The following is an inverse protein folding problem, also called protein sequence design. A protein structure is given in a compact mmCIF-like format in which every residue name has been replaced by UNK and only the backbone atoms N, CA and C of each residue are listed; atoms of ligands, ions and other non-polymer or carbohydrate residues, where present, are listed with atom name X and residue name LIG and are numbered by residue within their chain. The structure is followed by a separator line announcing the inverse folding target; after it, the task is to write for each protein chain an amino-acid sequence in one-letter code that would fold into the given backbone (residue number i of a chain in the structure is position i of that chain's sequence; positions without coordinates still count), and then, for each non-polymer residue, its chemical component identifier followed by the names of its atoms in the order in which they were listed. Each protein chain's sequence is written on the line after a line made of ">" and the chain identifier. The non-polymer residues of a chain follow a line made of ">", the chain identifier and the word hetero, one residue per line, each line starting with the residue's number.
data_IF_584636892030
#
_entry.id   IF_584636892030
#
_cell.length_a   1.000
_cell.length_b   1.000
_cell.length_c   1.000
_cell.angle_alpha   90.00
_cell.angle_beta   90.00
_cell.angle_gamma   90.00
#
_symmetry.space_group_name_H-M   'P 1'
#
loop_
_entity.id
_entity.type
_entity.pdbx_description
1 polymer ?
#
# COMPACT_ATOMS: atom_id res chain seq x y z
N UNK A 1 -30.75 -14.73 -6.68
CA UNK A 1 -29.63 -13.95 -7.55
C UNK A 1 -28.69 -14.88 -8.37
N UNK A 2 -28.49 -14.02 -9.66
CA UNK A 2 -27.21 -14.82 -10.80
C UNK A 2 -26.50 -15.19 -10.00
N UNK A 3 -25.64 -16.17 -10.26
CA UNK A 3 -23.84 -15.89 -9.44
C UNK A 3 -23.45 -15.05 -10.66
N UNK A 4 -22.75 -13.99 -9.90
CA UNK A 4 -21.49 -13.53 -11.18
C UNK A 4 -20.48 -14.44 -11.65
N UNK A 5 -20.40 -14.45 -12.68
CA UNK A 5 -19.55 -15.57 -13.48
C UNK A 5 -18.55 -14.50 -14.50
N UNK A 6 -17.23 -14.08 -13.83
CA UNK A 6 -16.78 -13.98 -14.51
C UNK A 6 -16.12 -14.64 -16.18
N UNK A 7 -16.52 -14.17 -17.22
CA UNK A 7 -16.03 -14.71 -18.57
C UNK A 7 -14.66 -15.26 -18.54
N UNK A 8 -13.41 -14.39 -17.75
CA UNK A 8 -12.47 -14.70 -18.03
C UNK A 8 -12.05 -15.87 -17.46
N UNK A 9 -13.00 -16.04 -16.38
CA UNK A 9 -12.27 -17.69 -15.86
C UNK A 9 -12.42 -18.55 -16.23
N UNK A 10 -13.44 -18.75 -17.10
CA UNK A 10 -14.12 -19.82 -18.27
C UNK A 10 -13.49 -19.87 -19.47
N UNK A 11 -12.77 -18.61 -19.86
CA UNK A 11 -11.94 -18.71 -21.04
C UNK A 11 -10.57 -18.92 -20.62
N UNK A 12 -9.95 -18.40 -19.80
CA UNK A 12 -7.96 -18.99 -19.20
C UNK A 12 -7.91 -19.86 -18.41
N UNK A 13 -9.39 -20.84 -18.24
CA UNK A 13 -9.38 -21.42 -16.78
C UNK A 13 -7.46 -22.63 -16.48
N UNK A 14 -7.03 -23.01 -17.73
CA UNK A 14 -6.05 -23.32 -17.20
C UNK A 14 -4.60 -22.56 -16.81
N UNK A 15 -4.55 -21.11 -17.37
CA UNK A 15 -3.82 -20.09 -17.45
C UNK A 15 -3.95 -20.09 -15.78
N UNK A 16 -5.20 -19.72 -15.52
CA UNK A 16 -5.77 -19.50 -13.96
C UNK A 16 -5.31 -20.40 -12.89
N UNK A 17 -5.60 -21.37 -13.40
CA UNK A 17 -5.15 -22.80 -12.10
C UNK A 17 -3.54 -22.64 -12.01
N UNK A 18 -2.62 -22.45 -13.06
CA UNK A 18 -1.43 -22.16 -13.08
C UNK A 18 -1.18 -21.14 -12.35
N UNK A 19 -0.99 -20.03 -12.72
CA UNK A 19 -0.75 -18.62 -11.87
C UNK A 19 -1.04 -19.07 -10.48
N UNK A 20 -2.56 -19.82 -10.09
CA UNK A 20 -3.01 -20.11 -8.24
C UNK A 20 -2.22 -21.42 -8.21
N UNK A 21 -1.76 -22.15 -8.48
CA UNK A 21 -0.86 -23.53 -8.04
C UNK A 21 0.07 -23.25 -6.89
N UNK A 22 -0.11 -23.58 -5.83
CA UNK A 22 0.78 -23.28 -5.35
C UNK A 22 2.55 -23.93 -5.45
N UNK A 23 3.32 -23.12 -5.09
CA UNK A 23 4.56 -23.81 -5.74
C UNK A 23 4.59 -24.67 -4.93
N UNK A 24 6.00 -25.83 -5.70
CA UNK A 24 6.69 -26.80 -4.99
C UNK A 24 7.59 -26.36 -3.97
N UNK A 25 8.30 -27.30 -2.90
CA UNK A 25 8.78 -27.41 -1.81
C UNK A 25 10.39 -26.43 -2.49
N UNK A 26 10.73 -27.22 -3.31
CA UNK A 26 11.58 -26.62 -3.75
C UNK A 26 12.07 -25.10 -4.50
N UNK A 27 10.70 -25.17 -4.64
CA UNK A 27 10.59 -23.54 -5.81
C UNK A 27 10.48 -22.59 -4.49
N UNK A 28 10.20 -22.94 -3.58
CA UNK A 28 9.58 -22.25 -2.38
C UNK A 28 10.95 -21.69 -1.52
N UNK A 29 11.79 -23.14 -1.41
CA UNK A 29 13.39 -23.24 -1.07
C UNK A 29 14.39 -21.91 -1.62
N UNK A 30 14.53 -22.50 -3.06
CA UNK A 30 15.05 -21.61 -4.03
C UNK A 30 14.56 -19.92 -3.87
N UNK A 31 13.12 -19.78 -3.70
CA UNK A 31 13.61 -18.08 -3.78
C UNK A 31 13.89 -17.83 -3.11
N UNK A 32 13.78 -18.30 -1.23
CA UNK A 32 13.68 -17.95 -0.15
C UNK A 32 15.56 -17.70 0.18
N UNK A 33 15.90 -18.53 -0.53
CA UNK A 33 17.94 -19.07 -0.56
C UNK A 33 17.87 -17.66 -1.59
N UNK A 34 17.19 -17.44 -2.62
CA UNK A 34 18.16 -16.09 -3.47
C UNK A 34 17.56 -14.81 -2.66
N UNK A 35 16.28 -14.75 -2.04
CA UNK A 35 16.01 -13.55 -1.38
C UNK A 35 16.56 -13.46 -0.41
N UNK A 36 16.91 -14.38 0.40
CA UNK A 36 18.07 -14.28 2.25
C UNK A 36 19.55 -13.89 1.40
N UNK A 37 19.85 -14.03 0.48
CA UNK A 37 21.44 -13.96 -0.27
C UNK A 37 21.57 -12.30 -0.85
N UNK A 38 19.95 -12.07 -1.04
CA UNK A 38 20.17 -10.76 -1.90
C UNK A 38 19.81 -9.28 -1.05
N UNK A 39 19.36 -10.04 0.13
CA UNK A 39 18.69 -8.74 1.03
C UNK A 39 19.95 -8.91 2.21
N UNK A 40 20.98 -9.86 2.71
CA UNK A 40 21.89 -9.34 3.10
C UNK A 40 21.27 -10.14 4.66
N UNK A 41 20.25 -10.91 4.61
CA UNK A 41 19.91 -11.54 6.10
C UNK A 41 20.80 -12.61 6.43
N UNK A 42 22.06 -12.29 6.82
CA UNK A 42 22.54 -13.40 7.29
C UNK A 42 22.17 -13.85 8.71
N UNK A 43 22.34 -15.42 8.90
CA UNK A 43 22.26 -16.51 10.10
C UNK A 43 20.37 -16.25 10.37
N UNK A 44 19.56 -16.01 8.92
CA UNK A 44 18.26 -16.53 9.23
C UNK A 44 17.92 -17.84 8.37
N UNK A 45 16.87 -18.22 8.13
CA UNK A 45 16.66 -19.19 7.62
C UNK A 45 14.91 -19.75 7.30
N UNK A 46 14.33 -19.45 6.15
CA UNK A 46 12.90 -20.06 5.69
C UNK A 46 13.39 -21.28 5.79
N UNK A 47 12.41 -22.05 6.44
CA UNK A 47 11.80 -23.59 6.83
C UNK A 47 10.63 -23.90 6.63
N UNK A 48 10.05 -25.08 5.82
CA UNK A 48 8.35 -25.44 5.79
C UNK A 48 8.77 -25.64 7.59
N UNK A 49 7.40 -26.13 8.07
CA UNK A 49 6.99 -26.29 8.87
C UNK A 49 5.72 -27.19 8.97
N UNK A 50 5.52 -28.65 9.42
CA UNK A 50 4.27 -29.22 9.28
C UNK A 50 3.27 -29.19 9.75
N UNK A 51 3.18 -28.04 10.76
CA UNK A 51 2.37 -27.88 11.24
C UNK A 51 1.42 -26.05 11.09
N UNK A 52 2.61 -25.34 11.13
CA UNK A 52 2.21 -23.90 10.57
C UNK A 52 2.28 -23.52 9.10
N UNK A 53 2.87 -24.15 8.42
CA UNK A 53 3.42 -23.67 6.92
C UNK A 53 4.73 -23.77 6.52
N UNK A 54 5.01 -22.25 7.11
CA UNK A 54 6.56 -21.80 6.93
C UNK A 54 6.59 -21.39 8.08
N UNK A 55 8.42 -21.22 8.72
CA UNK A 55 8.84 -20.50 9.85
C UNK A 55 10.16 -20.05 9.46
N UNK A 56 10.67 -18.94 10.18
CA UNK A 56 11.64 -17.68 9.61
C UNK A 56 12.38 -18.76 11.52
N UNK A 57 13.60 -19.45 10.88
CA UNK A 57 14.95 -19.64 11.69
C UNK A 57 16.37 -19.09 11.63
N UNK A 58 16.29 -18.71 13.12
CA UNK A 58 17.97 -18.13 13.15
C UNK A 58 18.84 -19.73 12.76
N UNK A 59 20.06 -19.60 12.23
CA UNK A 59 21.45 -20.30 12.50
C UNK A 59 22.22 -19.55 12.87
N UNK A 60 22.03 -18.44 13.85
CA UNK A 60 23.30 -17.90 14.90
C UNK A 60 22.31 -17.39 16.32
N UNK A 61 23.46 -17.44 17.08
CA UNK A 61 22.48 -16.68 18.00
C UNK A 61 22.72 -14.88 17.87
N UNK A 62 21.51 -14.44 18.58
CA UNK A 62 21.46 -12.83 18.07
C UNK A 62 21.62 -12.12 19.49
N UNK A 63 21.99 -10.73 19.89
CA UNK A 63 22.16 -10.44 21.25
C UNK A 63 20.85 -9.26 21.39
N UNK A 64 20.89 -8.59 22.05
CA UNK A 64 19.82 -7.54 22.26
C UNK A 64 20.54 -6.24 21.60
N UNK A 65 19.04 -5.53 20.57
CA UNK A 65 19.84 -4.23 19.55
C UNK A 65 20.63 -4.99 18.35
N UNK A 66 20.24 -6.57 18.07
CA UNK A 66 20.92 -6.84 16.54
C UNK A 66 19.77 -6.67 15.77
N UNK A 67 20.06 -6.11 14.86
CA UNK A 67 19.34 -6.19 13.50
C UNK A 67 19.05 -7.56 12.87
N UNK A 68 18.06 -8.25 13.27
CA UNK A 68 17.54 -9.73 12.78
C UNK A 68 17.25 -9.29 11.44
N UNK A 69 16.50 -8.47 10.79
CA UNK A 69 16.04 -8.78 9.66
C UNK A 69 15.81 -7.23 8.82
N UNK A 70 15.94 -6.72 7.75
CA UNK A 70 15.73 -5.86 6.83
C UNK A 70 15.44 -6.10 5.48
N UNK A 71 14.33 -6.08 5.05
CA UNK A 71 13.30 -6.47 4.27
C UNK A 71 12.75 -5.39 3.23
N UNK A 72 12.54 -5.52 2.23
CA UNK A 72 11.97 -4.54 0.67
C UNK A 72 10.52 -4.78 0.76
N UNK A 73 9.60 -4.38 1.01
CA UNK A 73 7.83 -4.23 0.74
C UNK A 73 8.17 -4.74 -0.74
N UNK A 74 7.28 -5.88 -0.71
CA UNK A 74 6.74 -5.87 -2.02
C UNK A 74 6.03 -5.43 -2.55
N UNK A 75 4.71 -4.88 -2.29
CA UNK A 75 3.46 -4.08 -2.16
C UNK A 75 2.67 -3.08 -0.79
N UNK A 76 2.71 -2.02 -1.17
CA UNK A 76 1.85 -1.68 0.27
C UNK A 76 1.20 -0.46 -0.25
N UNK A 77 0.38 0.04 0.87
CA UNK A 77 -0.27 1.80 0.51
C UNK A 77 -0.28 2.11 1.34
N UNK A 78 -0.18 3.37 1.90
CA UNK A 78 -0.95 4.06 2.54
C UNK A 78 -2.26 4.03 2.91
N UNK A 79 -3.43 4.18 4.17
CA UNK A 79 -4.48 4.13 4.12
C UNK A 79 -4.59 5.82 3.34
N UNK A 80 -5.97 5.14 2.79
CA UNK A 80 -6.69 6.61 2.21
C UNK A 80 -7.08 8.05 3.02
N UNK A 81 -7.90 7.57 4.03
CA UNK A 81 -7.81 8.62 5.39
C UNK A 81 -6.73 9.35 5.75
N UNK A 82 -5.09 8.37 5.76
CA UNK A 82 -4.35 8.36 6.82
C UNK A 82 -3.17 9.53 5.90
N UNK A 83 -3.93 9.77 4.49
CA UNK A 83 -3.02 10.81 3.47
C UNK A 83 -3.32 11.82 4.46
N UNK A 84 -4.44 11.97 4.57
CA UNK A 84 -5.23 13.44 5.21
C UNK A 84 -3.92 13.88 6.67
N UNK A 85 -3.84 13.08 7.45
CA UNK A 85 -2.73 13.13 8.50
C UNK A 85 -1.41 13.30 8.73
N UNK A 86 -0.93 12.38 7.42
CA UNK A 86 0.21 11.88 7.13
C UNK A 86 0.98 12.03 5.68
N UNK A 87 1.54 13.67 5.70
CA UNK A 87 2.81 13.49 3.70
C UNK A 87 3.57 12.76 4.15
N UNK A 88 3.39 11.60 3.68
CA UNK A 88 4.78 10.41 3.26
C UNK A 88 5.22 10.23 1.80
N UNK A 89 6.21 9.86 1.74
CA UNK A 89 6.24 9.11 0.08
C UNK A 89 5.57 8.06 -0.09
N UNK A 90 4.99 8.07 -1.20
CA UNK A 90 4.28 7.11 -1.62
C UNK A 90 4.59 5.44 -2.28
N UNK A 91 6.10 5.54 -1.91
CA UNK A 91 6.88 4.06 -2.30
C UNK A 91 7.52 3.16 -1.00
N UNK A 92 7.77 4.40 0.08
CA UNK A 92 8.43 3.98 1.35
C UNK A 92 7.95 4.55 2.50
N UNK A 93 7.14 5.26 2.27
CA UNK A 93 6.70 5.98 3.74
C UNK A 93 7.61 6.86 4.19
N UNK A 94 8.31 7.03 4.18
CA UNK A 94 9.07 8.00 5.10
C UNK A 94 7.96 9.08 5.21
N UNK A 95 7.84 10.34 5.80
CA UNK A 95 7.48 11.34 5.98
C UNK A 95 8.29 12.90 5.20
N UNK A 96 7.74 13.38 4.23
CA UNK A 96 8.58 14.25 3.51
C UNK A 96 7.92 15.70 3.85
N UNK A 97 9.11 16.59 3.48
CA UNK A 97 8.59 17.81 3.31
C UNK A 97 9.30 18.97 4.91
N UNK A 98 8.70 19.22 5.52
CA UNK A 98 9.53 19.79 7.05
C UNK A 98 7.75 19.81 8.07
N UNK A 99 8.47 19.83 9.28
CA UNK A 99 7.16 19.49 10.61
C UNK A 99 6.39 20.96 10.08
N UNK A 100 6.58 21.95 10.18
CA UNK A 100 5.41 23.11 9.34
C UNK A 100 4.87 22.65 8.44
N UNK A 101 4.97 21.77 7.36
CA UNK A 101 4.31 21.61 6.56
C UNK A 101 3.45 20.43 6.92
N UNK A 102 4.28 19.27 7.66
CA UNK A 102 3.38 18.34 7.97
C UNK A 102 1.70 18.81 8.94
N UNK A 103 2.54 19.62 10.23
CA UNK A 103 1.37 20.92 10.27
C UNK A 103 0.44 21.39 9.83
N UNK A 104 1.34 22.24 8.58
CA UNK A 104 -0.02 22.62 8.03
C UNK A 104 -1.07 22.40 7.01
N UNK A 105 -0.65 21.13 6.56
CA UNK A 105 -1.05 19.96 5.91
C UNK A 105 -2.79 19.66 6.94
N UNK A 106 -2.30 19.58 7.47
CA UNK A 106 -3.33 18.52 8.80
C UNK A 106 -4.40 19.42 8.55
N UNK A 107 -3.80 20.79 9.60
CA UNK A 107 -4.70 21.91 10.07
C UNK A 107 -5.70 22.06 8.74
N UNK A 108 -5.04 22.47 7.42
CA UNK A 108 -5.60 22.92 6.24
C UNK A 108 -6.47 22.09 5.89
N UNK A 109 -6.58 20.45 6.05
CA UNK A 109 -7.33 19.72 5.28
C UNK A 109 -8.67 19.62 6.77
N UNK A 110 -7.85 19.68 7.93
CA UNK A 110 -9.49 19.45 9.31
C UNK A 110 -10.33 20.70 8.81
N UNK A 111 -9.88 21.85 8.34
CA UNK A 111 -10.64 23.23 7.82
C UNK A 111 -11.78 22.59 6.87
N UNK A 112 -10.77 22.07 5.69
CA UNK A 112 -12.11 21.71 4.91
C UNK A 112 -12.93 20.39 4.95
N UNK A 113 -13.16 20.32 6.19
CA UNK A 113 -13.85 19.36 6.45
C UNK A 113 -13.25 17.63 6.01
N UNK A 114 -12.51 17.58 5.70
CA UNK A 114 -11.68 16.60 5.44
C UNK A 114 -11.10 15.91 6.60
N UNK A 115 -12.00 14.74 7.41
CA UNK A 115 -11.15 14.34 8.75
C UNK A 115 -11.21 12.86 8.24
N UNK A 116 -10.02 12.11 8.81
CA UNK A 116 -10.20 10.51 8.98
C UNK A 116 -10.98 9.69 9.82
N UNK A 117 -12.05 10.18 10.12
CA UNK A 117 -13.03 9.31 11.47
C UNK A 117 -14.09 8.71 10.69
N UNK A 118 -14.25 9.02 9.87
CA UNK A 118 -15.70 8.57 9.37
C UNK A 118 -15.53 6.68 8.58
N UNK A 119 -14.88 5.94 9.69
CA UNK A 119 -14.06 4.14 8.74
C UNK A 119 -14.35 3.29 9.95
N UNK A 120 -15.77 3.36 11.03
CA UNK A 120 -15.70 1.82 10.91
C UNK A 120 -16.96 2.14 11.54
N UNK A 121 -18.80 1.23 11.40
CA UNK A 121 -19.63 1.60 12.09
C UNK A 121 -19.22 0.66 13.44
N UNK A 122 -19.60 0.66 14.45
CA UNK A 122 -20.41 0.33 15.53
C UNK A 122 -21.38 1.49 16.72
N UNK A 123 -22.35 0.93 16.24
CA UNK A 123 -23.22 1.56 17.13
C UNK A 123 -23.03 0.75 18.43
N UNK A 124 -23.95 2.10 19.34
CA UNK A 124 -23.89 1.56 21.33
C UNK A 124 -22.63 1.71 21.92
N UNK A 125 -22.38 3.17 22.09
CA UNK A 125 -21.83 3.56 23.40
C UNK A 125 -21.79 4.69 23.89
N UNK A 126 -22.44 4.72 24.75
CA UNK A 126 -23.11 6.72 25.55
C UNK A 126 -21.58 6.84 26.15
N UNK A 127 -21.07 8.29 25.51
CA UNK A 127 -20.50 9.32 26.25
C UNK A 127 -18.95 8.90 25.75
N UNK A 128 -19.13 10.11 24.83
CA UNK A 128 -18.05 12.05 24.87
C UNK A 128 -18.01 12.90 24.11
N UNK A 129 -18.81 13.40 23.96
CA UNK A 129 -18.98 15.13 23.25
C UNK A 129 -18.22 15.63 24.08
N UNK A 130 -16.86 15.73 23.88
CA UNK A 130 -15.86 16.69 24.34
C UNK A 130 -15.90 17.26 22.88
N UNK A 131 -16.89 17.65 22.54
CA UNK A 131 -16.47 18.83 21.12
C UNK A 131 -15.73 20.02 22.14
N UNK A 132 -13.74 19.91 22.40
CA UNK A 132 -13.03 20.30 22.84
C UNK A 132 -12.94 21.60 21.54
N UNK A 133 -13.68 23.00 22.01
CA UNK A 133 -13.19 24.30 20.60
C UNK A 133 -11.86 23.83 20.33
N UNK A 134 -11.28 23.27 19.13
CA UNK A 134 -10.18 23.11 18.98
C UNK A 134 -9.96 24.12 18.31
N UNK A 135 -8.64 25.19 18.88
CA UNK A 135 -7.91 26.58 19.07
C UNK A 135 -7.80 26.80 17.42
N UNK A 136 -9.01 27.59 16.86
CA UNK A 136 -8.32 27.94 15.51
C UNK A 136 -7.46 28.86 14.85
N UNK A 137 -6.69 28.04 13.70
CA UNK A 137 -5.38 29.02 13.46
C UNK A 137 -5.99 30.08 12.43
N UNK A 138 -5.14 30.69 12.22
CA UNK A 138 -5.64 31.75 11.33
C UNK A 138 -5.14 31.07 9.97
N UNK A 139 -5.89 31.21 8.96
CA UNK A 139 -5.97 30.73 7.42
C UNK A 139 -4.36 31.25 7.32
N UNK A 140 -3.80 32.07 6.65
CA UNK A 140 -2.81 33.07 6.62
C UNK A 140 -1.35 32.23 7.32
N UNK A 141 -1.73 32.14 8.72
CA UNK A 141 -0.94 31.02 9.29
C UNK A 141 -0.31 30.01 9.21
N UNK A 142 -1.51 29.37 8.73
CA UNK A 142 -1.61 27.75 7.90
C UNK A 142 -0.75 27.82 6.67
N UNK A 143 -1.14 28.49 5.41
CA UNK A 143 -0.96 29.35 4.71
C UNK A 143 0.40 29.18 4.57
N UNK A 144 1.42 29.78 6.26
CA UNK A 144 2.28 30.30 6.20
C UNK A 144 3.75 29.19 6.54
N UNK A 145 2.69 28.47 6.97
CA UNK A 145 3.42 27.07 7.14
C UNK A 145 3.65 25.97 6.09
N UNK A 146 2.28 25.70 5.15
CA UNK A 146 3.04 25.07 4.25
C UNK A 146 3.79 25.32 2.85
N UNK A 147 3.92 26.84 2.74
CA UNK A 147 4.82 27.63 2.05
C UNK A 147 6.18 27.62 2.21
N UNK A 148 6.07 27.26 3.76
CA UNK A 148 7.72 27.49 4.38
C UNK A 148 8.44 28.87 4.57
N UNK A 149 7.47 29.69 4.96
CA UNK A 149 7.03 31.31 5.17
C UNK A 149 7.30 31.07 6.48
N UNK A 150 7.01 30.25 7.01
CA UNK A 150 6.47 30.45 9.28
C UNK A 150 7.85 29.24 9.04
N UNK A 151 8.90 29.46 10.40
CA UNK A 151 9.77 28.29 10.45
C UNK A 151 9.76 28.29 12.27
N UNK A 152 9.47 27.11 12.43
CA UNK A 152 9.14 26.76 13.62
C UNK A 152 10.41 26.64 15.09
N UNK A 153 10.53 27.06 16.18
CA UNK A 153 11.71 26.78 16.59
C UNK A 153 12.33 25.41 16.96
N UNK A 154 13.63 25.27 16.69
CA UNK A 154 14.27 23.70 16.67
C UNK A 154 13.58 22.83 15.69
N UNK A 155 12.41 23.02 14.64
CA UNK A 155 12.47 22.20 13.26
C UNK A 155 13.82 21.55 12.87
N UNK A 156 14.77 22.53 12.73
CA UNK A 156 15.66 22.30 11.90
C UNK A 156 16.17 20.60 12.28
N UNK A 157 16.08 19.96 13.52
CA UNK A 157 16.88 19.22 14.23
C UNK A 157 15.57 18.13 14.20
N UNK A 158 14.50 17.63 12.66
CA UNK A 158 14.16 17.14 12.74
C UNK A 158 14.24 16.78 10.57
N UNK A 159 15.13 16.97 10.59
CA UNK A 159 15.31 16.86 8.89
C UNK A 159 14.75 16.00 8.30
N UNK A 160 13.62 16.39 7.31
CA UNK A 160 12.58 15.34 6.36
C UNK A 160 13.24 15.38 5.03
N UNK A 161 12.91 14.54 4.06
CA UNK A 161 13.81 14.80 2.74
C UNK A 161 12.50 15.48 1.82
N UNK A 162 13.49 16.10 1.15
CA UNK A 162 12.44 17.37 0.13
C UNK A 162 11.18 16.36 -0.64
N UNK A 163 9.74 17.14 -1.34
CA UNK A 163 9.03 16.70 -1.48
C UNK A 163 8.88 16.24 -3.39
N UNK A 164 9.16 15.55 -4.04
CA UNK A 164 9.48 15.06 -5.36
C UNK A 164 7.97 14.66 -5.31
N UNK A 165 7.26 15.50 -6.77
CA UNK A 165 5.95 15.01 -7.36
C UNK A 165 5.68 14.14 -8.35
N UNK A 166 4.77 13.51 -8.23
CA UNK A 166 4.17 12.39 -9.42
C UNK A 166 4.98 12.69 -10.45
N UNK A 167 5.93 11.72 -11.38
CA UNK A 167 5.93 11.98 -12.80
C UNK A 167 4.80 12.07 -13.93
N UNK A 168 3.65 11.81 -13.25
CA UNK A 168 2.80 11.90 -14.30
C UNK A 168 1.28 12.71 -14.27
N UNK A 169 2.24 13.17 -12.86
CA UNK A 169 1.45 14.89 -12.45
C UNK A 169 -0.11 14.56 -11.65
N UNK A 170 0.34 13.26 -11.08
CA UNK A 170 -1.77 13.09 -10.38
C UNK A 170 -2.03 13.76 -9.05
N UNK A 171 -1.16 15.04 -8.85
CA UNK A 171 -1.34 15.96 -7.27
C UNK A 171 -1.44 14.48 -6.30
N UNK A 172 -1.62 13.56 -6.11
CA UNK A 172 -1.91 12.52 -5.14
C UNK A 172 -0.42 11.87 -4.43
N UNK A 173 0.46 11.73 -5.31
CA UNK A 173 1.53 10.78 -5.04
C UNK A 173 2.60 11.45 -4.94
N UNK A 174 3.40 11.60 -3.69
CA UNK A 174 4.68 12.21 -3.62
C UNK A 174 5.89 11.16 -3.07
N UNK A 175 7.16 11.96 -3.34
CA UNK A 175 7.85 10.71 -2.74
C UNK A 175 9.40 12.04 -2.55
N UNK A 176 10.24 11.16 -1.38
CA UNK A 176 11.32 11.67 -0.72
C UNK A 176 12.37 11.28 -1.94
N UNK A 177 12.94 11.17 -3.10
CA UNK A 177 13.11 11.35 -4.04
C UNK A 177 12.83 10.65 -5.17
N UNK A 178 13.91 11.30 -6.37
CA UNK A 178 13.63 11.08 -7.71
C UNK A 178 13.70 9.83 -7.83
N UNK A 179 14.53 8.77 -7.11
CA UNK A 179 14.72 7.42 -6.98
C UNK A 179 13.36 6.83 -6.75
N UNK A 180 12.97 6.99 -5.63
CA UNK A 180 11.62 6.37 -4.94
C UNK A 180 10.27 6.87 -5.97
N UNK A 181 10.73 7.82 -6.69
CA UNK A 181 9.39 8.06 -7.87
C UNK A 181 9.85 7.27 -9.04
N UNK A 182 11.01 7.75 -9.63
CA UNK A 182 11.41 6.33 -10.52
C UNK A 182 10.88 4.87 -10.14
N UNK A 183 11.06 4.47 -9.14
CA UNK A 183 10.79 3.04 -8.31
C UNK A 183 9.28 2.68 -8.50
N UNK A 184 8.31 3.58 -8.09
CA UNK A 184 7.37 3.64 -7.70
C UNK A 184 6.65 3.49 -9.35
N UNK A 185 6.96 4.18 -10.30
CA UNK A 185 6.37 4.66 -11.19
C UNK A 185 6.68 3.23 -12.65
N UNK A 186 8.03 3.02 -12.46
CA UNK A 186 8.32 1.25 -13.03
C UNK A 186 7.90 0.17 -12.50
N UNK A 187 7.37 0.11 -11.26
CA UNK A 187 6.72 -1.06 -10.35
C UNK A 187 5.30 -1.00 -10.61
N UNK A 188 4.69 0.25 -10.48
CA UNK A 188 3.24 0.64 -9.80
C UNK A 188 2.17 1.53 -10.36
N UNK A 189 3.32 2.74 -10.65
CA UNK A 189 1.93 3.88 -10.58
C UNK A 189 1.80 4.12 -11.66
N UNK A 190 2.72 3.67 -12.81
CA UNK A 190 2.65 4.22 -14.64
C UNK A 190 1.46 3.83 -14.82
N UNK A 191 0.38 2.45 -14.24
CA UNK A 191 -0.78 2.18 -14.46
C UNK A 191 -1.43 2.43 -14.10
N UNK A 192 -1.29 2.85 -12.27
CA UNK A 192 -2.23 3.65 -11.66
C UNK A 192 -2.53 4.77 -11.42
N UNK A 193 -1.68 5.59 -12.37
CA UNK A 193 -1.94 7.38 -11.82
C UNK A 193 -3.16 7.70 -12.49
N UNK A 194 -3.86 8.31 -12.39
CA UNK A 194 -4.83 9.92 -12.19
C UNK A 194 -4.44 10.91 -13.16
N UNK A 195 -3.11 11.24 -13.58
CA UNK A 195 -2.59 12.40 -13.81
C UNK A 195 -2.15 12.28 -15.12
N UNK A 196 -2.21 13.52 -16.07
CA UNK A 196 -1.88 13.41 -17.71
C UNK A 196 -0.35 12.61 -17.89
N UNK A 197 0.45 12.45 -17.18
CA UNK A 197 1.50 11.67 -17.88
C UNK A 197 1.02 10.48 -17.25
N UNK A 198 0.12 9.30 -17.33
CA UNK A 198 -0.62 8.35 -17.45
C UNK A 198 -0.28 7.22 -18.15
N UNK A 199 0.38 6.19 -17.57
CA UNK A 199 0.02 5.11 -18.65
C UNK A 199 -0.86 3.66 -19.22
N UNK A 200 -2.17 4.57 -18.06
CA UNK A 200 -3.64 3.95 -18.24
C UNK A 200 -4.05 3.76 -19.43
N UNK A 201 -5.18 2.68 -19.98
CA UNK A 201 -5.58 2.93 -21.00
C UNK A 201 -6.55 4.48 -20.79
N UNK A 202 -7.68 3.76 -20.04
CA UNK A 202 -8.91 4.60 -18.86
C UNK A 202 -8.37 5.38 -17.88
N UNK A 203 -8.30 7.01 -17.60
CA UNK A 203 -7.79 7.39 -16.30
C UNK A 203 -9.59 7.81 -16.09
N UNK A 204 -10.12 7.71 -16.79
CA UNK A 204 -11.43 8.03 -16.57
C UNK A 204 -12.64 7.13 -15.32
N UNK A 205 -11.84 5.54 -16.05
CA UNK A 205 -11.98 4.05 -15.17
C UNK A 205 -11.67 4.28 -14.40
N UNK A 206 -10.15 4.20 -13.99
CA UNK A 206 -9.27 4.64 -13.12
C UNK A 206 -9.84 5.36 -11.81
N UNK A 207 -10.10 6.40 -12.42
CA UNK A 207 -11.35 7.84 -11.49
C UNK A 207 -11.78 6.66 -10.81
N UNK A 208 -12.85 6.29 -11.51
CA UNK A 208 -13.88 5.18 -11.00
C UNK A 208 -13.51 4.15 -9.95
N UNK A 209 -12.82 3.25 -9.97
CA UNK A 209 -12.35 2.32 -9.82
C UNK A 209 -11.54 3.04 -8.26
N UNK A 210 -10.37 3.92 -8.06
CA UNK A 210 -10.29 4.22 -7.01
C UNK A 210 -11.49 5.27 -5.71
N UNK A 211 -12.38 5.82 -6.38
CA UNK A 211 -12.99 6.00 -5.50
C UNK A 211 -14.09 4.80 -5.49
N UNK A 212 -14.35 3.72 -5.98
CA UNK A 212 -15.02 2.48 -5.95
C UNK A 212 -14.19 1.88 -4.44
N UNK A 213 -12.80 1.87 -4.13
CA UNK A 213 -11.89 1.39 -3.54
C UNK A 213 -12.59 1.81 -2.12
N UNK A 214 -11.81 3.56 -2.54
CA UNK A 214 -12.01 4.20 -1.19
C UNK A 214 -13.16 4.19 -0.49
N UNK A 215 -14.45 3.91 -1.31
CA UNK A 215 -15.50 4.10 -0.70
C UNK A 215 -16.35 2.53 -0.36
N UNK A 216 -15.44 1.55 -0.48
CA UNK A 216 -15.74 0.11 0.11
C UNK A 216 -14.88 -0.66 0.58
N UNK A 217 -13.64 -0.83 0.00
CA UNK A 217 -12.35 -1.48 1.00
C UNK A 217 -11.12 -1.49 0.22
N UNK A 218 -10.00 -0.52 0.84
CA UNK A 218 -8.94 -0.16 0.22
C UNK A 218 -7.54 -1.04 0.11
N UNK A 219 -8.03 -2.62 0.44
CA UNK A 219 -7.10 -3.77 -0.24
C UNK A 219 -7.56 -3.45 -1.70
N UNK A 220 -8.47 -3.36 -2.07
CA UNK A 220 -8.78 -3.00 -3.50
C UNK A 220 -7.53 -2.74 -4.27
N UNK A 221 -7.03 -1.04 -3.67
CA UNK A 221 -5.60 -0.46 -4.16
C UNK A 221 -4.47 -1.68 -4.09
N UNK A 222 -4.21 -1.94 -3.04
CA UNK A 222 -3.12 -3.47 -3.11
C UNK A 222 -3.12 -4.09 -4.10
N UNK A 223 -4.51 -4.55 -4.74
CA UNK A 223 -5.00 -5.83 -5.33
C UNK A 223 -4.55 -5.31 -6.75
N UNK A 224 -5.28 -4.13 -7.26
CA UNK A 224 -4.53 -3.28 -8.06
C UNK A 224 -3.02 -3.26 -8.47
N UNK A 225 -2.36 -2.55 -7.38
CA UNK A 225 -0.90 -2.68 -7.16
C UNK A 225 -0.49 -4.05 -7.51
N UNK A 226 -0.85 -4.69 -7.19
CA UNK A 226 -0.17 -6.77 -7.71
C UNK A 226 -0.54 -6.70 -9.12
N UNK A 227 -1.50 -6.42 -9.82
CA UNK A 227 -2.01 -6.50 -11.03
C UNK A 227 -1.03 -5.83 -11.84
N UNK A 228 -1.25 -4.44 -11.84
CA UNK A 228 0.03 -3.49 -12.38
C UNK A 228 1.13 -4.07 -11.97
N UNK A 229 1.73 -3.91 -11.11
CA UNK A 229 3.27 -4.77 -11.14
C UNK A 229 3.18 -6.27 -11.66
N UNK A 230 2.51 -6.97 -11.66
CA UNK A 230 2.71 -8.14 -12.55
C UNK A 230 2.67 -7.67 -13.97
N UNK A 231 1.90 -6.94 -15.15
CA UNK A 231 1.65 -6.37 -15.85
C UNK A 231 3.30 -5.42 -16.17
N UNK A 232 3.60 -4.70 -15.74
CA UNK A 232 4.84 -4.02 -15.52
C UNK A 232 6.32 -4.74 -15.89
N UNK A 233 5.84 -5.78 -14.74
CA UNK A 233 7.20 -6.99 -14.50
C UNK A 233 6.84 -7.88 -15.99
N UNK A 234 6.09 -8.12 -16.26
CA UNK A 234 5.76 -9.17 -17.70
C UNK A 234 6.23 -7.94 -19.07
N UNK A 235 6.03 -6.82 -18.94
CA UNK A 235 6.60 -5.74 -19.86
C UNK A 235 7.95 -5.98 -20.09
N UNK A 236 8.40 -5.83 -19.06
CA UNK A 236 9.97 -5.38 -18.72
C UNK A 236 10.69 -7.03 -19.13
N UNK A 237 10.36 -8.39 -18.70
CA UNK A 237 10.52 -9.29 -19.43
C UNK A 237 10.34 -9.60 -20.69
N UNK A 238 9.78 -9.12 -21.24
CA UNK A 238 9.32 -9.03 -22.79
C UNK A 238 10.11 -8.55 -23.55
N UNK A 239 10.30 -7.52 -23.10
CA UNK A 239 11.65 -6.61 -24.12
C UNK A 239 12.75 -6.85 -24.10
N UNK A 240 13.07 -7.51 -22.76
CA UNK A 240 14.64 -8.46 -22.31
C UNK A 240 14.57 -9.85 -23.32
N UNK A 241 13.60 -10.17 -23.26
CA UNK A 241 13.30 -11.82 -24.14
C UNK A 241 13.41 -11.02 -25.66
N UNK A 242 12.97 -9.81 -26.42
CA UNK A 242 12.63 -9.64 -27.83
C UNK A 242 14.33 -8.85 -28.29
N UNK A 243 15.00 -8.47 -26.97
CA UNK A 243 16.20 -7.80 -27.46
C UNK A 243 17.21 -9.17 -27.49
N UNK A 244 17.42 -10.32 -26.84
CA UNK A 244 17.91 -11.89 -27.03
C UNK A 244 17.53 -12.19 -28.44
N UNK A 245 16.22 -12.13 -28.43
CA UNK A 245 15.94 -12.92 -29.78
C UNK A 245 16.31 -12.29 -31.05
N UNK A 246 16.27 -10.72 -31.02
CA UNK A 246 16.64 -10.32 -32.41
C UNK A 246 17.88 -10.60 -32.77
N UNK A 247 18.60 -10.87 -32.28
CA UNK A 247 20.13 -11.58 -32.68
C UNK A 247 20.17 -12.87 -33.81
N UNK A 248 18.80 -13.85 -33.66
CA UNK A 248 18.13 -14.92 -34.34
C UNK A 248 16.53 -14.72 -35.23
N UNK A 249 17.18 -15.31 -35.92
CA UNK A 249 15.69 -15.25 -37.01
C UNK A 249 14.53 -16.18 -36.67
N UNK A 250 13.11 -15.01 -35.87
CA UNK A 250 12.01 -16.30 -35.71
C UNK A 250 10.81 -15.59 -36.21
N UNK A 251 10.31 -15.69 -37.23
CA UNK A 251 8.89 -14.79 -36.97
C UNK A 251 7.37 -15.64 -36.76
N UNK A 252 8.31 -17.39 -36.19
CA UNK A 252 7.20 -18.15 -35.71
C UNK A 252 7.25 -18.12 -34.23
N UNK A 253 7.87 -18.07 -33.08
CA UNK A 253 8.20 -18.43 -31.88
C UNK A 253 7.52 -17.24 -30.80
N UNK A 254 7.17 -15.88 -30.77
CA UNK A 254 6.42 -15.12 -30.13
C UNK A 254 5.33 -15.36 -29.71
N UNK A 255 3.96 -16.56 -29.75
CA UNK A 255 2.66 -16.99 -29.24
C UNK A 255 3.17 -17.78 -28.31
N UNK A 256 4.42 -18.70 -28.07
CA UNK A 256 4.53 -19.60 -27.06
C UNK A 256 5.44 -19.21 -25.85
N UNK A 257 5.85 -17.89 -26.06
CA UNK A 257 6.84 -17.40 -24.74
C UNK A 257 5.83 -16.45 -24.07
N UNK A 258 4.45 -16.23 -24.21
CA UNK A 258 3.81 -15.42 -23.51
C UNK A 258 3.37 -15.45 -21.74
N UNK A 259 3.12 -16.72 -22.05
CA UNK A 259 2.95 -17.29 -20.50
C UNK A 259 3.55 -17.63 -19.59
N UNK A 260 4.81 -18.49 -20.42
CA UNK A 260 5.92 -18.53 -19.11
C UNK A 260 6.19 -17.10 -18.50
N UNK A 261 6.49 -16.25 -19.60
CA UNK A 261 6.78 -14.49 -19.10
C UNK A 261 6.18 -14.26 -18.10
N UNK A 262 4.90 -14.45 -18.23
CA UNK A 262 3.22 -14.13 -17.04
C UNK A 262 3.95 -14.71 -16.12
N UNK A 263 3.96 -16.45 -15.57
CA UNK A 263 4.05 -16.84 -14.78
C UNK A 263 5.53 -16.10 -13.99
N UNK A 264 6.95 -16.17 -14.72
CA UNK A 264 7.85 -15.92 -13.87
C UNK A 264 7.48 -14.26 -13.54
N UNK A 265 6.47 -13.40 -14.05
CA UNK A 265 6.40 -11.48 -14.06
C UNK A 265 5.53 -12.57 -12.38
N UNK A 266 4.40 -13.05 -12.22
CA UNK A 266 3.80 -13.77 -11.32
C UNK A 266 4.56 -14.49 -9.89
N UNK A 267 6.04 -15.18 -10.32
CA UNK A 267 6.55 -15.53 -9.20
C UNK A 267 6.61 -14.85 -8.11
N UNK A 268 6.68 -13.78 -7.76
CA UNK A 268 7.40 -12.90 -6.15
C UNK A 268 5.33 -13.33 -5.53
N UNK A 269 4.43 -12.89 -6.34
CA UNK A 269 3.30 -13.35 -6.00
C UNK A 269 2.24 -15.00 -5.83
N UNK A 270 2.99 -15.76 -6.10
CA UNK A 270 3.06 -16.74 -5.99
C UNK A 270 3.45 -17.31 -4.65
N UNK A 271 4.68 -16.89 -3.58
CA UNK A 271 4.92 -17.34 -2.50
C UNK A 271 3.89 -16.79 -1.71
N UNK A 272 3.11 -15.94 -1.98
CA UNK A 272 1.63 -15.78 -0.71
C UNK A 272 0.86 -17.03 -0.99
N UNK A 273 -0.09 -16.98 0.63
CA UNK A 273 -0.59 -17.66 1.16
C UNK A 273 -1.84 -17.22 0.43
N UNK A 274 -2.41 -18.29 -0.51
CA UNK A 274 -3.77 -17.39 -0.98
C UNK A 274 -5.14 -18.18 -1.22
N UNK A 275 -6.15 -18.11 -0.07
CA UNK A 275 -7.68 -18.14 0.02
C UNK A 275 -8.17 -16.90 -0.71
N UNK A 276 -9.38 -17.39 -1.29
CA UNK A 276 -10.20 -16.09 -1.35
C UNK A 276 -11.14 -15.56 -0.60
N UNK A 277 -10.79 -14.20 -0.79
CA UNK A 277 -11.33 -13.22 -0.12
C UNK A 277 -12.68 -13.66 0.56
N UNK A 278 -13.78 -14.18 -0.28
CA UNK A 278 -15.00 -14.90 0.40
C UNK A 278 -14.79 -15.82 1.00
N UNK A 279 -14.07 -16.19 1.01
CA UNK A 279 -13.99 -17.64 1.46
C UNK A 279 -13.61 -17.67 2.93
N UNK A 280 -12.50 -16.65 3.47
CA UNK A 280 -12.13 -16.91 4.24
C UNK A 280 -11.99 -15.13 5.36
N UNK A 281 -12.40 -13.97 4.89
CA UNK A 281 -13.07 -13.20 5.44
C UNK A 281 -13.99 -13.28 6.70
N UNK A 282 -13.92 -12.64 7.92
CA UNK A 282 -14.42 -13.63 9.17
C UNK A 282 -16.51 -12.54 8.76
N UNK A 283 -16.74 -13.57 9.38
CA UNK A 283 -18.35 -13.06 9.37
C UNK A 283 -18.23 -12.01 10.50
N UNK A 284 -19.11 -10.66 10.02
CA UNK A 284 -19.66 -9.65 11.18
C UNK A 284 -20.41 -10.61 12.20
N UNK A 285 -20.38 -9.89 13.55
CA UNK A 285 -21.01 -10.58 15.00
C UNK A 285 -22.17 -10.30 14.63
N UNK A 286 -22.70 -9.33 14.07
CA UNK A 286 -24.32 -8.76 13.38
C UNK A 286 -24.89 -9.89 12.42
N UNK A 287 -24.11 -10.61 11.85
CA UNK A 287 -24.54 -11.36 10.45
C UNK A 287 -25.15 -12.68 11.28
N UNK A 288 -26.27 -13.50 11.32
CA UNK A 288 -26.45 -14.45 11.64
C UNK A 288 -25.49 -15.72 10.66
N UNK A 289 -24.96 -16.66 11.60
CA UNK A 289 -24.58 -17.60 10.74
C UNK A 289 -25.68 -18.46 9.59
N UNK A 290 -26.92 -18.42 9.61
CA UNK A 290 -27.56 -18.28 8.43
C UNK A 290 -27.44 -17.72 7.40
N UNK A 291 -27.53 -16.45 7.56
CA UNK A 291 -27.07 -15.63 6.32
C UNK A 291 -25.60 -15.83 5.75
N UNK A 292 -24.88 -16.48 6.19
CA UNK A 292 -23.74 -16.45 6.12
C UNK A 292 -23.36 -16.79 4.11
N UNK A 293 -23.89 -17.49 3.95
CA UNK A 293 -23.65 -17.62 2.20
C UNK A 293 -24.25 -16.68 1.18
N UNK A 294 -25.36 -15.80 1.81
CA UNK A 294 -25.37 -14.55 1.13
C UNK A 294 -24.68 -13.45 1.19
N UNK A 295 -24.11 -13.34 2.89
CA UNK A 295 -22.97 -12.63 2.86
C UNK A 295 -21.64 -13.06 2.47
N UNK A 296 -21.09 -13.93 1.80
CA UNK A 296 -19.85 -14.29 1.42
C UNK A 296 -20.69 -14.24 -0.71
N UNK A 297 -21.51 -14.29 -0.64
CA UNK A 297 -21.72 -14.01 -2.02
C UNK A 297 -22.04 -12.65 -2.27
N UNK A 298 -22.76 -11.20 -1.15
CA UNK A 298 -22.44 -10.36 -1.57
C UNK A 298 -21.01 -9.71 -1.54
N UNK A 299 -19.90 -10.51 -0.74
CA UNK A 299 -18.23 -9.87 -0.71
C UNK A 299 -17.73 -10.74 -2.31
N UNK A 300 -18.18 -11.75 -2.41
CA UNK A 300 -17.72 -12.26 -4.05
C UNK A 300 -18.09 -10.74 -5.09
N UNK A 301 -19.84 -10.48 -5.25
CA UNK A 301 -19.85 -9.41 -5.92
C UNK A 301 -19.47 -8.25 -5.91
N UNK A 302 -18.85 -8.11 -4.65
CA UNK A 302 -17.87 -6.59 -4.30
C UNK A 302 -16.92 -6.36 -4.98
N UNK A 303 -16.00 -8.03 -5.01
CA UNK A 303 -14.96 -8.01 -5.64
C UNK A 303 -15.15 -7.99 -6.95
N UNK A 304 -16.14 -8.62 -7.62
CA UNK A 304 -16.40 -8.35 -9.14
C UNK A 304 -16.40 -7.01 -9.76
N UNK A 305 -17.17 -6.23 -9.18
CA UNK A 305 -17.49 -4.90 -9.24
C UNK A 305 -16.27 -4.31 -9.67
N UNK A 306 -15.22 -4.22 -8.30
CA UNK A 306 -14.33 -3.60 -8.55
C UNK A 306 -13.41 -4.11 -9.55
N UNK A 307 -13.00 -5.31 -9.45
CA UNK A 307 -12.42 -5.82 -10.72
C UNK A 307 -13.09 -5.53 -12.17
N UNK A 308 -14.28 -5.30 -12.47
CA UNK A 308 -15.11 -4.93 -13.58
C UNK A 308 -13.91 -3.54 -14.10
N UNK A 309 -13.88 -3.26 -13.05
CA UNK A 309 -13.70 -0.81 -13.00
C UNK A 309 -12.05 -0.97 -12.86
N UNK A 310 -11.35 -2.46 -12.55
CA UNK A 310 -9.85 -2.33 -12.32
C UNK A 310 -9.61 -2.64 -13.84
N UNK A 311 -10.11 -3.75 -14.50
CA UNK A 311 -10.18 -4.01 -15.98
C UNK A 311 -10.54 -3.11 -17.04
N UNK A 312 -11.42 -2.24 -16.93
CA UNK A 312 -11.93 -1.15 -18.27
C UNK A 312 -10.42 0.02 -17.76
N UNK A 313 -9.96 0.19 -16.97
CA UNK A 313 -8.49 0.97 -16.05
C UNK A 313 -7.58 1.03 -17.14
N UNK A 314 -7.17 -0.68 -16.80
CA UNK A 314 -5.76 -1.49 -16.97
C UNK A 314 -5.17 -2.33 -17.68
N UNK A 315 -6.48 -2.63 -18.40
CA UNK A 315 -6.77 -4.34 -19.36
C UNK A 315 -5.43 -4.53 -20.08
N UNK A 316 -4.61 -5.36 -20.01
CA UNK A 316 -4.11 -5.88 -20.80
C UNK A 316 -4.14 -7.40 -21.54
N UNK A 317 -4.76 -7.33 -22.75
CA UNK A 317 -4.75 -8.46 -23.46
C UNK A 317 -3.87 -9.24 -23.35
N UNK A 318 -2.11 -9.61 -22.83
CA UNK A 318 -1.30 -10.18 -23.04
C UNK A 318 -1.25 -11.06 -21.53
N UNK A 319 -1.93 -10.54 -20.73
CA UNK A 319 -1.88 -10.41 -19.28
C UNK A 319 -3.55 -10.74 -18.58
N UNK A 320 -4.30 -11.45 -19.81
CA UNK A 320 -6.23 -10.82 -19.25
C UNK A 320 -6.09 -12.21 -18.65
N UNK A 321 -5.02 -13.43 -17.98
CA UNK A 321 -5.32 -14.09 -17.18
C UNK A 321 -5.71 -13.36 -15.74
N UNK A 322 -4.51 -12.84 -15.58
CA UNK A 322 -4.85 -11.52 -14.35
C UNK A 322 -5.74 -11.20 -13.87
N UNK A 323 -7.05 -10.79 -14.80
CA UNK A 323 -8.36 -10.03 -14.56
C UNK A 323 -9.29 -11.14 -14.18
N UNK A 324 -8.75 -12.45 -13.81
CA UNK A 324 -9.83 -13.23 -13.67
C UNK A 324 -10.24 -13.08 -11.74
N UNK A 325 -11.59 -13.29 -12.00
CA UNK A 325 -11.99 -13.35 -10.25
C UNK A 325 -11.83 -14.21 -9.40
N UNK A 326 -11.29 -14.92 -9.84
CA UNK A 326 -10.76 -16.10 -9.04
C UNK A 326 -8.90 -15.72 -8.60
N UNK A 327 -8.04 -15.27 -9.48
CA UNK A 327 -7.19 -14.40 -8.86
C UNK A 327 -7.31 -13.08 -8.29
N UNK A 328 -8.04 -12.15 -8.62
CA UNK A 328 -8.73 -11.30 -7.91
C UNK A 328 -8.71 -11.44 -6.38
N UNK A 329 -9.72 -12.24 -6.29
CA UNK A 329 -10.06 -12.56 -4.83
C UNK A 329 -9.04 -13.24 -4.41
N UNK A 330 -8.11 -14.28 -4.42
CA UNK A 330 -7.13 -14.69 -3.54
C UNK A 330 -5.83 -13.67 -3.48
N UNK A 331 -5.38 -12.60 -4.41
CA UNK A 331 -4.71 -11.25 -4.23
C UNK A 331 -5.67 -10.97 -3.16
N UNK A 332 -7.07 -10.16 -3.05
CA UNK A 332 -7.74 -10.03 -1.78
C UNK A 332 -7.30 -10.42 -0.41
N UNK A 333 -7.93 -11.76 -0.56
CA UNK A 333 -7.72 -12.80 0.49
C UNK A 333 -6.35 -13.36 1.04
N UNK A 334 -5.07 -12.98 0.44
CA UNK A 334 -3.72 -12.82 0.98
C UNK A 334 -3.57 -11.35 1.72
N UNK A 335 -3.88 -10.07 1.07
CA UNK A 335 -3.85 -9.15 2.17
C UNK A 335 -4.96 -9.02 3.29
N UNK A 336 -5.80 -9.81 3.35
CA UNK A 336 -7.24 -10.14 4.34
C UNK A 336 -6.39 -10.74 5.93
N UNK A 337 -5.90 -11.64 5.14
CA UNK A 337 -5.14 -12.89 6.20
C UNK A 337 -4.37 -12.67 6.71
N UNK A 338 -3.17 -12.06 5.79
CA UNK A 338 -1.59 -11.30 6.34
C UNK A 338 -1.61 -9.85 7.02
N UNK A 339 -3.00 -9.37 6.88
CA UNK A 339 -2.68 -7.77 7.72
C UNK A 339 -2.19 -7.57 8.40
N UNK A 340 -0.58 -6.83 8.21
CA UNK A 340 0.37 -6.39 9.00
C UNK A 340 0.38 -5.11 8.65
N UNK A 341 -0.11 -4.44 9.90
CA UNK A 341 0.16 -3.17 10.18
C UNK A 341 1.14 -2.23 10.43
N UNK A 342 2.00 -1.36 9.48
CA UNK A 342 3.17 -0.90 9.81
C UNK A 342 2.92 0.28 10.19
N UNK A 343 3.78 1.02 10.95
CA UNK A 343 3.21 2.64 12.22
C UNK A 343 4.80 3.02 11.92
N UNK A 344 4.78 4.45 11.29
CA UNK A 344 5.50 5.07 10.75
C UNK A 344 5.82 6.26 12.37
N UNK A 345 6.42 6.20 13.00
CA UNK A 345 6.47 6.96 14.24
C UNK A 345 6.22 8.72 13.56
N UNK A 346 5.84 9.36 14.51
CA UNK A 346 5.16 11.00 13.17
C UNK A 346 6.44 11.44 13.95
N UNK A 347 7.29 12.72 13.21
CA UNK A 347 8.30 13.39 13.27
C UNK A 347 7.45 14.67 13.71
N UNK A 348 6.20 14.82 14.23
CA UNK A 348 5.24 15.99 14.56
C UNK A 348 5.88 15.73 16.23
N UNK A 349 5.26 14.80 16.47
CA UNK A 349 5.35 13.97 18.00
C UNK A 349 6.62 13.72 18.56
N UNK A 350 7.52 13.23 17.87
CA UNK A 350 9.36 13.93 18.56
C UNK A 350 9.16 15.12 18.66
N UNK A 351 9.18 15.98 17.58
CA UNK A 351 9.36 17.81 17.38
C UNK A 351 8.55 17.96 18.58
N UNK A 352 7.50 17.62 19.14
CA UNK A 352 6.57 18.31 20.17
C UNK A 352 7.09 17.55 21.63
N UNK A 353 7.51 16.60 21.62
CA UNK A 353 8.45 15.98 22.95
C UNK A 353 9.32 16.33 23.31
N UNK A 354 10.19 16.76 21.72
CA UNK A 354 11.53 17.73 22.50
C UNK A 354 11.68 18.70 23.18
N UNK A 355 10.14 19.70 22.25
CA UNK A 355 9.59 20.56 23.09
C UNK A 355 9.63 20.77 24.65
N UNK A 356 8.65 19.59 25.02
CA UNK A 356 8.13 19.84 26.05
C UNK A 356 9.62 19.49 27.09
N UNK A 357 10.62 18.14 26.61
CA UNK A 357 12.12 18.50 27.04
C UNK A 357 12.72 20.13 27.20
N UNK A 358 12.38 20.31 26.66
CA UNK A 358 13.70 21.71 27.09
C UNK A 358 13.41 22.57 28.28
N UNK A 359 15.02 22.60 28.47
CA UNK A 359 14.81 23.51 29.98
C UNK A 359 14.01 24.68 30.00
N UNK A 360 13.54 24.85 31.33
CA UNK A 360 12.21 25.83 31.48
C UNK A 360 13.18 27.21 31.02
N UNK A 361 14.28 27.70 31.55
CA UNK A 361 14.52 29.18 30.68
C UNK A 361 14.63 29.48 29.16
N UNK A 362 14.38 28.41 28.52
CA UNK A 362 14.63 28.23 27.05
C UNK A 362 12.57 27.96 26.39
N UNK A 363 12.48 26.92 27.15
CA UNK A 363 11.05 26.26 26.90
C UNK A 363 9.81 27.10 26.76
N UNK A 364 9.98 28.23 27.83
CA UNK A 364 8.57 29.37 27.90
C UNK A 364 8.63 29.83 26.76
N UNK A 365 9.52 30.69 25.86
CA UNK A 365 9.84 31.04 25.12
C UNK A 365 8.80 30.63 23.67
N UNK A 366 9.54 29.42 23.54
CA UNK A 366 8.81 28.50 22.44
C UNK A 366 7.98 27.77 22.67
N UNK A 367 7.25 27.93 24.04
CA UNK A 367 6.14 27.16 23.65
C UNK A 367 4.96 28.26 23.56
N UNK A 368 5.18 29.88 23.84
CA UNK A 368 4.27 30.96 23.46
C UNK A 368 4.14 30.80 21.88
N UNK A 369 5.06 30.21 21.18
CA UNK A 369 4.98 30.23 19.77
C UNK A 369 4.12 28.96 19.20
N UNK A 370 4.59 27.89 19.68
CA UNK A 370 4.30 25.98 19.54
C UNK A 370 2.77 25.62 19.90
N UNK A 371 2.62 25.97 21.08
CA UNK A 371 1.65 25.86 21.44
C UNK A 371 0.21 26.04 20.96
N UNK A 372 0.07 26.69 20.26
CA UNK A 372 -1.39 27.60 19.39
C UNK A 372 -1.35 26.44 18.75
N UNK A 373 0.06 25.63 18.23
CA UNK A 373 -0.33 24.45 17.17
C UNK A 373 -0.46 23.47 17.69
N UNK A 374 -0.13 23.42 18.62
CA UNK A 374 0.11 21.50 19.86
C UNK A 374 -1.61 22.24 20.13
N UNK A 375 -1.87 22.89 20.58
CA UNK A 375 -3.69 22.77 21.36
C UNK A 375 -4.73 22.43 19.49
N UNK A 376 -4.14 23.13 18.60
CA UNK A 376 -4.95 23.43 17.38
C UNK A 376 -5.13 21.68 16.88
N UNK A 377 -4.21 21.14 17.31
CA UNK A 377 -3.90 19.70 16.60
C UNK A 377 -4.54 18.63 17.53
N UNK A 378 -4.47 19.08 18.61
CA UNK A 378 -5.42 18.39 19.76
C UNK A 378 -4.50 16.83 19.77
N UNK A 379 -5.35 15.86 20.34
CA UNK A 379 -4.20 14.07 20.10
C UNK A 379 -4.10 13.99 18.90
N UNK A 380 -4.26 14.55 17.96
CA UNK A 380 -3.89 14.02 16.65
C UNK A 380 -2.84 14.27 16.12
N UNK A 381 -1.65 15.18 16.69
CA UNK A 381 -0.51 15.00 16.63
C UNK A 381 0.09 13.86 16.60
N UNK A 382 0.44 13.31 17.29
CA UNK A 382 0.88 11.72 17.38
C UNK A 382 0.53 11.04 16.29
N UNK A 383 -0.47 11.29 15.17
CA UNK A 383 -1.07 10.44 14.56
C UNK A 383 0.27 9.69 13.26
N UNK A 384 0.67 8.11 13.82
CA UNK A 384 1.41 7.81 12.69
C UNK A 384 1.11 7.50 11.41
N UNK A 385 1.77 7.12 10.85
CA UNK A 385 1.39 6.95 9.22
C UNK A 385 1.47 5.15 9.41
N UNK A 386 -0.07 4.91 8.53
CA UNK A 386 -0.77 3.84 8.88
C UNK A 386 -0.64 3.06 7.39
N UNK A 387 0.07 2.21 6.97
CA UNK A 387 -0.02 1.52 5.69
C UNK A 387 -0.39 -0.33 5.85
N UNK A 388 -0.92 -0.72 5.20
CA UNK A 388 -1.48 -2.13 4.61
C UNK A 388 0.01 -2.88 3.52
N UNK A 389 0.22 -4.00 3.86
CA UNK A 389 1.44 -3.69 2.69
C UNK A 389 1.49 -5.76 3.30
N UNK A 390 2.38 -6.10 2.44
CA UNK A 390 2.67 -7.15 1.91
C UNK A 390 4.46 -7.63 2.07
N UNK A 391 5.11 -8.20 3.04
CA UNK A 391 6.41 -9.02 2.91
C UNK A 391 6.11 -10.47 2.92
N UNK A 392 7.12 -10.87 2.25
CA UNK A 392 6.96 -12.63 1.99
C UNK A 392 7.68 -13.15 2.84
N UNK A 393 8.84 -12.70 4.18
CA UNK A 393 9.86 -13.24 4.74
C UNK A 393 8.12 -13.23 5.85
N UNK A 394 7.46 -12.94 5.98
CA UNK A 394 6.20 -13.53 6.96
C UNK A 394 5.10 -13.84 6.66
N UNK A 395 4.91 -13.51 5.35
CA UNK A 395 3.49 -13.99 4.65
C UNK A 395 3.91 -15.96 3.96
#
# INVERSE_FOLDING_TARGET
>A
MGTCICPIDAQFFDQVAALLTPPTLPQIQEYFEVLEAKRHCSGLKVKPDAKHGKGVHSEVNFQEDDLILKDEMLVGAQHSSNKIDCFVCSFCFRFIGSIELQIGRKLYLQELGVSAVDGSGSSDGIGCNTSSEKTRIPQDTIQSLMNSNLQLPYSENFPLPLVVPCLGGCKEAYYCSKSCAEADWDSFHSLLCIGHGSSSPSTEALLKFVKHANETNDIFILAAKVISFTILRYRKLKAAHVQREGKHDSSNQFDSCIFPLLLEAWKSVSMGFKRRWWDCIALPEDVDSSEKVEFRMQIKDLAFESLQLLKEAIYDKECAPLFSLDIYGHIIGMFELNNLDLVVASPVEDYFLYIDDLPVSQKKEVENLTKPFLDALGDDYSISCQELYESFLYS
#
